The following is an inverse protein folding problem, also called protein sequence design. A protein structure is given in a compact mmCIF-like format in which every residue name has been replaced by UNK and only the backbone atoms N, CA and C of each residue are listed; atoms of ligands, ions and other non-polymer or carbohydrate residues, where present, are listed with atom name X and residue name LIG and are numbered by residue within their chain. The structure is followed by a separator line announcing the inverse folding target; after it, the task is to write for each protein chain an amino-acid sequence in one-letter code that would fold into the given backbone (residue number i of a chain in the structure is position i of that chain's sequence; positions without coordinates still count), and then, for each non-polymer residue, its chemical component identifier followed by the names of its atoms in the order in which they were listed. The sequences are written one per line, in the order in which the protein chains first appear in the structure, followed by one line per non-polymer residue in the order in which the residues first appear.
data_IF_115591869336
#
_entry.id   IF_115591869336
#
_cell.length_a   1.000
_cell.length_b   1.000
_cell.length_c   1.000
_cell.angle_alpha   90.00
_cell.angle_beta   90.00
_cell.angle_gamma   90.00
#
_symmetry.space_group_name_H-M   'P 1'
#
loop_
_entity.id
_entity.type
_entity.pdbx_description
1 polymer ?
#
# COMPACT_ATOMS: atom_id res chain seq x y z
N UNK A 1 -42.22 -18.56 -2.62
CA UNK A 1 -42.40 -18.04 -4.22
C UNK A 1 -41.05 -18.12 -4.92
N UNK A 2 -40.62 -18.40 -6.18
CA UNK A 2 -39.34 -18.05 -7.06
C UNK A 2 -39.23 -16.62 -7.42
N UNK A 3 -38.64 -15.68 -7.47
CA UNK A 3 -38.60 -14.28 -7.63
C UNK A 3 -38.93 -14.44 -9.06
N UNK A 4 -39.83 -13.27 -9.70
CA UNK A 4 -40.14 -13.28 -11.09
C UNK A 4 -38.53 -13.02 -11.92
N UNK A 5 -37.03 -12.54 -11.48
CA UNK A 5 -36.26 -12.19 -12.02
C UNK A 5 -35.20 -14.22 -12.10
N UNK A 6 -35.65 -14.96 -11.52
CA UNK A 6 -35.42 -16.06 -10.86
C UNK A 6 -35.82 -17.20 -12.26
N UNK A 7 -37.40 -16.82 -12.28
CA UNK A 7 -37.84 -17.47 -13.83
C UNK A 7 -37.55 -17.26 -15.10
N UNK A 8 -37.28 -15.45 -15.04
CA UNK A 8 -36.95 -15.17 -16.36
C UNK A 8 -34.86 -15.53 -16.64
N UNK A 9 -34.29 -15.99 -15.63
CA UNK A 9 -33.01 -16.96 -15.91
C UNK A 9 -33.43 -18.31 -15.94
N UNK A 10 -34.18 -18.98 -15.91
CA UNK A 10 -34.71 -20.07 -16.18
C UNK A 10 -35.32 -20.34 -17.54
N UNK A 11 -35.34 -19.24 -18.02
CA UNK A 11 -36.04 -19.11 -19.55
C UNK A 11 -37.45 -19.40 -19.48
N UNK A 12 -38.24 -19.22 -18.25
CA UNK A 12 -40.01 -18.83 -18.31
C UNK A 12 -40.03 -17.57 -18.73
N UNK A 13 -40.53 -17.11 -19.80
CA UNK A 13 -41.28 -16.04 -20.55
C UNK A 13 -42.67 -15.98 -20.03
N UNK A 14 -42.74 -14.96 -19.17
CA UNK A 14 -44.00 -14.55 -18.94
C UNK A 14 -44.76 -14.03 -19.54
N UNK A 15 -46.50 -14.29 -19.64
CA UNK A 15 -47.64 -14.38 -20.85
C UNK A 15 -47.53 -12.95 -20.87
N UNK A 16 -47.51 -12.22 -20.16
CA UNK A 16 -47.78 -10.23 -20.06
C UNK A 16 -46.77 -9.60 -21.31
N UNK A 17 -45.16 -11.22 -21.16
CA UNK A 17 -44.52 -9.89 -22.55
C UNK A 17 -44.62 -10.44 -23.82
N UNK A 18 -45.52 -11.30 -23.84
CA UNK A 18 -46.06 -11.76 -25.47
C UNK A 18 -46.79 -10.94 -25.98
N UNK A 19 -46.42 -10.11 -27.12
CA UNK A 19 -47.27 -9.62 -28.13
C UNK A 19 -48.58 -10.71 -28.90
N UNK A 20 -49.71 -10.05 -28.50
CA UNK A 20 -51.24 -10.94 -29.00
C UNK A 20 -50.76 -11.26 -30.62
N UNK A 21 -50.96 -12.53 -30.56
CA UNK A 21 -50.71 -13.56 -31.94
C UNK A 21 -49.63 -13.62 -32.13
N UNK A 22 -48.54 -13.62 -31.53
CA UNK A 22 -47.03 -13.84 -31.78
C UNK A 22 -46.79 -15.12 -31.00
N UNK A 23 -46.09 -16.43 -31.40
CA UNK A 23 -45.79 -17.51 -31.29
C UNK A 23 -44.63 -17.60 -29.98
N UNK A 24 -44.89 -17.89 -28.71
CA UNK A 24 -43.97 -17.45 -27.14
C UNK A 24 -42.83 -18.08 -27.70
N UNK A 25 -42.53 -19.06 -28.75
CA UNK A 25 -41.22 -19.94 -28.88
C UNK A 25 -40.34 -18.64 -30.11
N UNK A 26 -40.93 -18.02 -30.55
CA UNK A 26 -40.62 -16.65 -31.16
C UNK A 26 -39.59 -15.27 -30.51
N UNK A 27 -40.28 -15.47 -29.34
CA UNK A 27 -40.11 -14.10 -28.51
C UNK A 27 -39.02 -14.17 -27.84
N UNK A 28 -37.73 -13.36 -28.23
CA UNK A 28 -36.59 -13.25 -26.93
C UNK A 28 -36.41 -12.07 -26.42
N UNK A 29 -36.31 -11.91 -25.36
CA UNK A 29 -36.36 -11.51 -23.92
C UNK A 29 -34.69 -10.83 -24.08
N UNK A 30 -34.27 -9.74 -24.29
CA UNK A 30 -33.02 -9.14 -24.53
C UNK A 30 -32.99 -8.31 -22.55
N UNK A 31 -32.19 -9.30 -22.03
CA UNK A 31 -31.51 -8.18 -20.66
C UNK A 31 -30.55 -7.58 -20.61
N UNK A 32 -30.91 -6.21 -21.11
CA UNK A 32 -29.99 -5.06 -21.03
C UNK A 32 -29.08 -5.12 -19.47
N UNK A 33 -27.61 -5.55 -18.64
CA UNK A 33 -27.62 -5.87 -17.88
C UNK A 33 -27.19 -4.23 -17.08
N UNK A 34 -28.09 -3.93 -16.50
CA UNK A 34 -27.93 -2.40 -15.37
C UNK A 34 -26.52 -2.08 -15.35
N UNK A 35 -26.24 -0.63 -15.67
CA UNK A 35 -25.03 -0.07 -15.65
C UNK A 35 -24.86 0.33 -14.50
N UNK A 36 -23.97 -0.79 -14.04
CA UNK A 36 -22.94 -1.06 -12.39
C UNK A 36 -21.98 -0.03 -12.26
N UNK A 37 -22.41 1.09 -11.77
CA UNK A 37 -20.97 2.35 -11.40
C UNK A 37 -20.52 2.21 -10.34
N UNK A 38 -21.03 1.19 -9.39
CA UNK A 38 -20.41 0.98 -8.01
C UNK A 38 -19.03 -0.21 -8.01
N UNK A 39 -18.93 -0.86 -8.96
CA UNK A 39 -17.57 -1.64 -9.08
C UNK A 39 -16.06 -0.92 -9.72
N UNK A 40 -16.98 -0.11 -10.75
CA UNK A 40 -15.36 0.53 -11.30
C UNK A 40 -15.54 1.78 -10.72
N UNK A 41 -16.15 2.56 -9.66
CA UNK A 41 -15.92 3.58 -8.95
C UNK A 41 -14.88 2.83 -7.56
N UNK A 42 -15.60 1.66 -7.02
CA UNK A 42 -14.75 1.62 -6.00
C UNK A 42 -12.95 0.93 -6.28
N UNK A 43 -12.98 0.48 -7.49
CA UNK A 43 -11.61 0.05 -8.52
C UNK A 43 -10.61 1.24 -7.82
N UNK A 44 -11.47 2.44 -8.79
CA UNK A 44 -10.77 3.50 -8.97
C UNK A 44 -10.66 4.20 -7.13
N UNK A 45 -11.09 4.16 -6.30
CA UNK A 45 -10.82 4.50 -5.27
C UNK A 45 -9.86 4.15 -4.59
N UNK A 46 -9.92 2.79 -4.26
CA UNK A 46 -9.32 1.61 -3.91
C UNK A 46 -7.48 1.92 -4.63
N UNK A 47 -7.88 1.91 -5.67
CA UNK A 47 -6.02 1.55 -6.68
C UNK A 47 -5.60 3.45 -6.20
N UNK A 48 -6.46 4.48 -6.32
CA UNK A 48 -5.96 6.25 -6.45
C UNK A 48 -5.34 6.06 -4.54
N UNK A 49 -6.45 5.47 -3.42
CA UNK A 49 -5.73 5.55 -1.94
C UNK A 49 -4.22 4.83 -2.20
N UNK A 50 -4.36 3.51 -2.64
CA UNK A 50 -3.08 2.56 -2.56
C UNK A 50 -1.75 3.34 -3.02
N UNK A 51 -1.78 3.87 -4.62
CA UNK A 51 -0.65 4.52 -5.20
C UNK A 51 -0.44 5.75 -3.87
N UNK A 52 -1.35 6.17 -3.22
CA UNK A 52 -0.77 7.63 -2.54
C UNK A 52 -0.45 7.05 -1.27
N UNK A 53 -0.64 6.16 -0.63
CA UNK A 53 -0.48 5.40 0.67
C UNK A 53 1.29 4.73 0.05
N UNK A 54 1.85 4.78 -1.14
CA UNK A 54 3.02 3.75 -1.49
C UNK A 54 3.56 5.18 -1.43
N UNK A 55 3.82 6.17 -1.97
CA UNK A 55 4.29 6.93 -2.46
C UNK A 55 4.19 7.85 -1.20
N UNK A 56 3.28 8.08 -0.51
CA UNK A 56 3.69 8.39 1.42
C UNK A 56 5.15 7.59 1.92
N UNK A 57 4.34 6.35 2.13
CA UNK A 57 5.49 5.32 2.95
C UNK A 57 6.74 5.77 2.02
N UNK A 58 7.04 4.86 0.76
CA UNK A 58 8.18 5.26 0.70
C UNK A 58 8.93 6.48 0.90
N UNK A 59 8.61 7.51 0.45
CA UNK A 59 8.88 9.12 0.99
C UNK A 59 9.10 9.14 2.18
N UNK A 60 8.26 8.75 3.29
CA UNK A 60 8.85 8.67 4.57
C UNK A 60 10.10 7.58 4.75
N UNK A 61 10.54 6.69 4.21
CA UNK A 61 10.97 5.33 4.36
C UNK A 61 12.25 6.32 3.68
N UNK A 62 12.71 6.92 2.79
CA UNK A 62 13.97 7.70 2.52
C UNK A 62 14.38 8.57 3.10
N UNK A 63 13.37 9.44 3.44
CA UNK A 63 13.31 10.41 3.93
C UNK A 63 14.45 10.08 5.82
N UNK A 64 13.38 9.12 6.47
CA UNK A 64 14.23 8.43 7.84
C UNK A 64 15.33 7.95 7.41
N UNK A 65 16.01 7.20 6.26
CA UNK A 65 17.12 6.81 6.20
C UNK A 65 18.25 7.73 5.61
N UNK A 66 17.72 8.75 5.24
CA UNK A 66 18.39 10.17 5.18
C UNK A 66 19.17 10.93 6.42
N UNK A 67 17.65 10.87 7.30
CA UNK A 67 17.71 11.62 8.63
C UNK A 67 18.94 10.88 9.53
N UNK A 68 19.10 9.37 9.19
CA UNK A 68 20.02 8.49 9.86
C UNK A 68 21.17 8.62 9.40
N UNK A 69 21.56 8.67 8.34
CA UNK A 69 22.89 9.15 7.64
C UNK A 69 23.39 10.74 8.01
N UNK A 70 22.54 11.50 7.77
CA UNK A 70 23.21 12.58 8.35
C UNK A 70 23.23 12.66 10.03
N UNK A 71 22.50 12.08 10.99
CA UNK A 71 22.75 12.29 12.28
C UNK A 71 24.54 11.44 12.38
N UNK A 72 24.32 10.24 11.63
CA UNK A 72 25.68 9.78 11.83
C UNK A 72 27.14 10.70 11.44
N UNK A 73 26.45 11.55 10.65
CA UNK A 73 27.87 12.02 10.09
C UNK A 73 27.52 13.57 10.62
N UNK A 74 27.45 13.79 11.16
CA UNK A 74 27.38 14.95 12.32
C UNK A 74 27.78 14.53 13.70
N UNK A 75 27.54 12.86 14.31
CA UNK A 75 27.95 12.48 15.41
C UNK A 75 29.71 12.43 14.86
N UNK A 76 29.96 11.67 14.08
CA UNK A 76 31.49 11.35 13.49
C UNK A 76 32.31 12.62 13.41
N UNK A 77 31.78 13.77 12.77
CA UNK A 77 32.22 15.31 12.64
C UNK A 77 32.50 15.48 14.06
N UNK A 78 31.67 15.61 14.53
CA UNK A 78 31.60 15.92 16.49
C UNK A 78 32.89 15.06 17.04
N UNK A 79 32.87 13.68 16.50
CA UNK A 79 33.73 13.20 17.16
C UNK A 79 35.40 13.36 17.07
N UNK A 80 35.26 13.67 15.98
CA UNK A 80 36.80 13.95 15.59
C UNK A 80 37.80 14.58 16.06
N UNK A 81 37.29 16.20 16.25
CA UNK A 81 38.30 17.19 17.01
C UNK A 81 38.15 17.01 18.84
N UNK A 82 37.38 15.81 19.08
CA UNK A 82 37.67 15.18 20.41
C UNK A 82 38.46 14.49 20.45
N UNK A 83 38.80 13.31 19.41
CA UNK A 83 39.47 12.75 19.26
C UNK A 83 40.96 12.60 19.14
N UNK A 84 41.17 13.95 17.95
CA UNK A 84 42.62 14.65 17.77
C UNK A 84 42.92 15.88 18.66
N UNK A 85 41.94 16.54 19.33
CA UNK A 85 42.04 17.39 19.82
C UNK A 85 42.08 17.28 21.76
N UNK A 86 41.72 16.50 22.16
CA UNK A 86 42.03 15.82 23.54
C UNK A 86 42.49 14.01 24.22
N UNK A 87 43.68 14.33 24.51
CA UNK A 87 43.82 13.42 25.19
C UNK A 87 43.61 12.10 25.61
N UNK A 88 43.04 11.49 24.33
CA UNK A 88 42.69 9.88 25.01
C UNK A 88 43.36 8.95 24.44
N UNK A 89 44.68 9.04 23.32
CA UNK A 89 45.19 8.42 23.23
C UNK A 89 46.46 8.18 23.82
N UNK A 90 46.84 9.56 24.49
CA UNK A 90 47.62 9.35 25.44
C UNK A 90 47.47 8.95 26.72
N UNK A 91 46.45 9.11 27.31
CA UNK A 91 45.59 8.55 28.83
C UNK A 91 45.70 7.16 28.85
N UNK A 92 45.36 6.44 27.24
CA UNK A 92 45.78 5.04 27.11
C UNK A 92 47.14 4.63 26.99
N UNK A 93 48.16 5.37 26.99
CA UNK A 93 49.54 4.75 26.86
C UNK A 93 50.12 5.06 28.57
N UNK A 94 49.44 5.83 29.21
CA UNK A 94 50.09 6.48 30.62
C UNK A 94 49.80 5.69 31.35
N UNK A 95 48.58 4.49 30.84
CA UNK A 95 47.99 4.06 31.82
C UNK A 95 49.23 2.12 31.94
N UNK A 96 50.27 2.11 31.44
CA UNK A 96 50.92 0.81 31.77
C UNK A 96 51.27 0.68 33.13
N UNK A 97 50.73 -0.13 33.35
CA UNK A 97 51.18 -0.67 34.99
C UNK A 97 52.91 -0.59 35.12
N UNK A 98 53.79 0.14 35.81
CA UNK A 98 55.28 -0.10 36.37
C UNK A 98 55.27 -1.14 36.89
N UNK A 99 56.15 -2.07 36.10
CA UNK A 99 56.36 -3.44 36.85
C UNK A 99 57.42 -3.06 37.48
N UNK A 100 57.32 -4.15 39.03
CA UNK A 100 57.90 -3.89 39.58
C UNK A 100 59.50 -4.55 40.41
N UNK A 101 60.12 -3.49 40.20
CA UNK A 101 61.59 -3.70 40.77
C UNK A 101 62.31 -4.43 41.59
N UNK A 102 63.16 -5.19 41.43
CA UNK A 102 63.81 -6.24 42.54
C UNK A 102 64.08 -5.40 43.63
#
# INVERSE_FOLDING_TARGET
MIRPEDQLRHGHIPADLIPPGTDPRSVVIVHTTPRSWTGPLVLILVATVGICGLVYLTTIAVLSLVQVAATTATAIKAAIPTLIGGGGLITLALKVPKAPSK
#
